data_IF_797941071467
#
_entry.id   IF_797941071467
#
_cell.length_a   1.000
_cell.length_b   1.000
_cell.length_c   1.000
_cell.angle_alpha   90.00
_cell.angle_beta   90.00
_cell.angle_gamma   90.00
#
_symmetry.space_group_name_H-M   'P 1'
#
loop_
_entity.id
_entity.type
_entity.pdbx_description
1 polymer ?
#
# COMPACT_ATOMS: atom_id res chain seq x y z
N UNK A 1 -28.04 45.11 95.26
CA UNK A 1 -27.79 44.00 95.84
C UNK A 1 -28.18 43.06 96.14
N UNK A 2 -27.95 42.08 95.72
CA UNK A 2 -27.84 40.55 96.44
C UNK A 2 -27.32 39.38 95.74
N UNK A 3 -26.32 38.72 95.61
CA UNK A 3 -25.33 38.25 94.79
C UNK A 3 -25.66 36.99 94.91
N UNK A 4 -25.97 35.82 94.16
CA UNK A 4 -25.91 34.63 94.50
C UNK A 4 -24.96 33.84 92.95
N UNK A 5 -23.80 33.63 92.98
CA UNK A 5 -22.63 32.35 92.66
C UNK A 5 -23.43 31.65 93.11
N UNK A 6 -23.57 30.55 92.49
CA UNK A 6 -23.36 29.48 92.44
C UNK A 6 -24.04 28.45 90.44
N UNK A 7 -23.35 27.31 89.99
CA UNK A 7 -22.15 27.25 90.13
C UNK A 7 -21.80 26.04 89.27
N UNK A 8 -20.73 26.11 88.80
CA UNK A 8 -20.14 25.46 87.58
C UNK A 8 -20.24 23.88 87.59
N UNK A 9 -21.11 23.59 86.84
CA UNK A 9 -21.00 22.08 86.45
C UNK A 9 -20.96 21.71 85.04
N UNK A 10 -19.19 21.06 84.81
CA UNK A 10 -18.93 20.87 84.19
C UNK A 10 -19.27 19.22 83.34
N UNK A 11 -20.01 19.25 82.51
CA UNK A 11 -20.61 18.30 81.85
C UNK A 11 -19.49 17.59 80.61
N UNK A 12 -18.62 16.84 81.36
CA UNK A 12 -18.00 16.04 79.74
C UNK A 12 -18.75 15.33 78.97
N UNK A 13 -18.79 15.43 77.92
CA UNK A 13 -18.67 14.56 76.38
C UNK A 13 -19.19 13.55 76.61
N UNK A 14 -19.97 13.46 75.32
CA UNK A 14 -19.90 12.19 74.47
C UNK A 14 -20.44 13.19 73.05
N UNK A 15 -19.19 12.82 72.31
CA UNK A 15 -19.26 12.71 71.05
C UNK A 15 -19.64 11.28 70.47
N UNK A 16 -20.52 11.36 69.81
CA UNK A 16 -20.91 10.32 69.30
C UNK A 16 -19.79 10.28 67.82
N UNK A 17 -19.02 9.46 67.59
CA UNK A 17 -18.54 9.17 66.38
C UNK A 17 -19.16 9.02 65.14
N UNK A 18 -19.05 9.89 64.24
CA UNK A 18 -19.79 10.37 62.67
C UNK A 18 -19.41 8.98 61.95
N UNK A 19 -20.23 8.60 61.96
CA UNK A 19 -20.38 7.12 61.28
C UNK A 19 -20.59 7.43 59.48
N UNK A 20 -19.18 7.35 59.28
CA UNK A 20 -18.83 7.93 57.48
C UNK A 20 -19.36 6.81 57.25
N UNK A 21 -20.62 6.79 56.39
CA UNK A 21 -21.38 6.20 55.45
C UNK A 21 -20.96 6.66 54.19
N UNK A 22 -20.09 5.94 53.56
CA UNK A 22 -19.74 6.55 52.35
C UNK A 22 -21.26 6.80 51.38
N UNK A 23 -21.45 8.10 51.01
CA UNK A 23 -22.17 8.47 50.33
C UNK A 23 -22.55 7.49 48.55
N UNK A 24 -23.45 7.05 48.77
CA UNK A 24 -23.66 6.35 47.19
C UNK A 24 -23.65 7.70 46.40
N UNK A 25 -22.85 7.56 44.75
CA UNK A 25 -22.85 8.65 44.04
C UNK A 25 -24.01 8.38 43.38
N UNK A 26 -24.69 9.66 43.09
CA UNK A 26 -25.97 9.69 42.39
C UNK A 26 -26.05 9.13 41.52
N UNK A 27 -26.89 9.09 40.88
CA UNK A 27 -26.87 7.89 39.18
C UNK A 27 -26.37 8.82 38.62
N UNK A 28 -26.52 10.75 38.71
CA UNK A 28 -26.06 11.58 37.34
C UNK A 28 -24.76 11.77 37.65
N UNK A 29 -23.70 11.72 39.17
CA UNK A 29 -22.44 11.90 38.97
C UNK A 29 -21.64 10.40 38.30
N UNK A 30 -22.42 9.32 38.45
CA UNK A 30 -22.17 8.17 37.28
C UNK A 30 -22.12 8.21 36.05
N UNK A 31 -22.99 8.87 35.54
CA UNK A 31 -23.28 8.75 33.82
C UNK A 31 -22.23 10.31 33.56
N UNK A 32 -22.17 10.95 34.53
CA UNK A 32 -20.81 12.11 34.06
C UNK A 32 -19.60 11.52 34.27
N UNK A 33 -19.16 11.02 34.95
CA UNK A 33 -17.94 10.08 35.05
C UNK A 33 -17.88 9.11 33.79
N UNK A 34 -18.92 8.54 33.14
CA UNK A 34 -19.06 7.53 32.69
C UNK A 34 -19.00 7.97 31.09
N UNK A 35 -19.42 9.16 30.81
CA UNK A 35 -19.52 10.31 29.59
C UNK A 35 -17.98 10.88 29.39
N UNK A 36 -17.42 11.07 30.58
CA UNK A 36 -16.11 11.66 30.30
C UNK A 36 -15.00 10.90 30.01
N UNK A 37 -15.11 9.73 30.48
CA UNK A 37 -14.08 8.57 30.26
C UNK A 37 -14.08 8.11 28.62
N UNK A 38 -15.37 8.21 28.09
CA UNK A 38 -15.97 7.69 26.78
C UNK A 38 -15.27 8.99 26.02
N UNK A 39 -15.65 10.10 26.07
CA UNK A 39 -14.91 11.22 25.60
C UNK A 39 -13.49 10.99 25.64
N UNK A 40 -12.94 11.10 26.08
CA UNK A 40 -11.33 10.72 26.51
C UNK A 40 -11.06 9.61 25.46
N UNK A 41 -12.03 8.22 25.79
CA UNK A 41 -11.54 7.14 24.69
C UNK A 41 -11.36 7.41 23.64
N UNK A 42 -13.20 7.84 23.19
CA UNK A 42 -13.20 8.04 21.64
C UNK A 42 -11.91 9.01 21.17
N UNK A 43 -12.08 10.41 21.86
CA UNK A 43 -10.73 11.07 21.18
C UNK A 43 -9.57 10.32 21.24
N UNK A 44 -8.94 9.75 21.90
CA UNK A 44 -7.71 8.75 21.16
C UNK A 44 -7.85 7.70 20.21
N UNK A 45 -8.98 6.87 20.40
CA UNK A 45 -9.23 6.15 19.17
C UNK A 45 -9.57 6.72 17.94
N UNK A 46 -10.06 7.85 18.09
CA UNK A 46 -10.30 9.11 16.79
C UNK A 46 -8.97 9.29 16.14
N UNK A 47 -7.94 9.78 17.24
CA UNK A 47 -6.74 9.96 16.88
C UNK A 47 -5.88 9.47 16.59
N UNK A 48 -6.08 7.73 16.76
CA UNK A 48 -5.42 6.77 16.21
C UNK A 48 -6.05 6.27 14.80
N UNK A 49 -7.31 6.52 14.72
CA UNK A 49 -7.79 5.95 13.34
C UNK A 49 -7.62 7.11 12.27
N UNK A 50 -7.64 8.45 12.60
CA UNK A 50 -7.21 9.55 11.70
C UNK A 50 -5.72 8.91 11.48
N UNK A 51 -5.03 8.66 11.98
CA UNK A 51 -3.38 8.42 12.00
C UNK A 51 -2.81 7.53 11.05
N UNK A 52 -3.49 5.87 11.18
CA UNK A 52 -3.58 4.95 10.99
C UNK A 52 -3.54 5.08 9.05
N UNK A 53 -5.31 6.11 9.06
CA UNK A 53 -5.57 6.12 7.76
C UNK A 53 -4.45 6.74 6.67
N UNK A 54 -4.14 7.92 7.51
CA UNK A 54 -2.73 8.90 6.77
C UNK A 54 -1.82 8.03 6.49
N UNK A 55 -1.14 6.94 7.36
CA UNK A 55 0.13 6.18 6.54
C UNK A 55 -0.42 5.56 5.75
N UNK A 56 -1.71 4.41 5.31
CA UNK A 56 -2.60 3.81 4.28
C UNK A 56 -2.23 5.01 3.21
N UNK A 57 -2.49 5.91 3.60
CA UNK A 57 -2.48 7.09 2.58
C UNK A 57 -1.56 7.61 1.93
N UNK A 58 -0.20 7.44 2.34
CA UNK A 58 1.35 7.44 3.03
C UNK A 58 1.47 6.08 1.46
N UNK A 59 1.06 5.41 1.72
CA UNK A 59 1.86 3.65 1.01
C UNK A 59 0.99 3.97 -0.21
N UNK A 60 -0.34 3.95 -0.27
CA UNK A 60 -0.86 4.16 -1.58
C UNK A 60 -0.25 5.46 -2.40
N UNK A 61 0.34 6.65 -1.90
CA UNK A 61 0.63 7.64 -2.79
C UNK A 61 2.23 6.99 -3.60
N UNK A 62 3.02 6.79 -2.64
CA UNK A 62 4.31 6.16 -2.69
C UNK A 62 4.10 4.84 -3.83
N UNK A 63 3.46 3.85 -3.71
CA UNK A 63 2.80 2.75 -4.33
C UNK A 63 2.35 3.54 -6.12
N UNK A 64 1.54 4.30 -6.01
CA UNK A 64 1.01 4.89 -7.30
C UNK A 64 2.04 5.85 -8.13
N UNK A 65 2.91 6.42 -7.75
CA UNK A 65 3.67 7.01 -8.00
C UNK A 65 4.75 5.89 -8.49
N UNK A 66 5.40 4.97 -7.76
CA UNK A 66 6.40 4.33 -8.14
C UNK A 66 6.09 3.16 -9.34
N UNK A 67 4.58 2.55 -8.97
CA UNK A 67 3.65 1.92 -10.21
C UNK A 67 3.85 3.07 -11.47
N UNK A 68 3.56 4.19 -11.48
CA UNK A 68 3.50 4.53 -12.74
C UNK A 68 4.91 5.03 -13.34
N UNK A 69 5.99 4.95 -12.65
CA UNK A 69 6.98 5.23 -13.24
C UNK A 69 7.76 3.98 -13.41
N UNK A 70 7.41 2.82 -13.41
CA UNK A 70 7.38 1.35 -13.55
C UNK A 70 6.84 1.16 -15.03
N UNK A 71 5.32 1.40 -14.87
CA UNK A 71 4.74 1.74 -16.46
C UNK A 71 5.64 2.29 -17.08
N UNK A 72 5.97 3.73 -17.03
CA UNK A 72 6.64 3.95 -18.22
C UNK A 72 7.87 4.04 -18.74
N UNK A 73 8.65 3.47 -17.87
CA UNK A 73 9.97 2.89 -17.64
C UNK A 73 9.51 1.48 -18.94
N UNK A 74 8.98 0.73 -18.36
CA UNK A 74 8.59 -0.49 -18.88
C UNK A 74 8.06 -0.24 -20.49
N UNK A 75 7.14 0.54 -20.86
CA UNK A 75 6.56 0.78 -21.63
C UNK A 75 7.40 1.42 -23.05
N UNK A 76 8.68 2.35 -21.96
CA UNK A 76 9.54 2.66 -23.26
C UNK A 76 10.69 1.56 -23.50
N UNK A 77 10.87 0.60 -22.95
CA UNK A 77 12.03 -1.34 -22.82
C UNK A 77 11.27 -1.73 -24.03
N UNK A 78 9.31 -1.84 -23.19
CA UNK A 78 8.62 -2.67 -24.70
C UNK A 78 8.70 -1.92 -26.29
N UNK A 79 8.94 -0.58 -26.28
CA UNK A 79 8.98 -0.11 -27.07
C UNK A 79 10.50 -0.18 -28.14
N UNK A 80 11.47 -0.12 -27.03
CA UNK A 80 12.76 -0.11 -27.19
C UNK A 80 12.95 -2.16 -28.33
N UNK A 81 12.67 -2.82 -27.41
CA UNK A 81 12.87 -3.76 -27.69
C UNK A 81 11.89 -4.20 -29.07
N UNK A 82 10.35 -3.73 -29.50
CA UNK A 82 9.79 -3.63 -30.51
C UNK A 82 10.99 -3.05 -31.97
N UNK A 83 11.49 -1.86 -31.30
CA UNK A 83 12.41 -1.47 -32.57
C UNK A 83 13.65 -2.13 -32.49
N UNK A 84 14.95 -3.34 -31.51
CA UNK A 84 15.83 -3.94 -31.50
C UNK A 84 15.34 -5.50 -32.28
N UNK A 85 13.90 -5.86 -31.89
CA UNK A 85 13.00 -7.25 -32.89
C UNK A 85 12.88 -6.71 -34.46
N UNK A 86 12.83 -5.92 -34.88
CA UNK A 86 12.48 -4.94 -36.59
C UNK A 86 14.01 -4.85 -36.63
N UNK A 87 14.75 -4.32 -36.34
CA UNK A 87 16.26 -4.30 -37.04
C UNK A 87 16.95 -5.76 -37.39
N UNK A 88 16.69 -6.71 -36.12
CA UNK A 88 17.23 -8.05 -36.79
C UNK A 88 16.35 -8.56 -36.96
N UNK A 89 15.00 -8.35 -36.98
CA UNK A 89 14.09 -9.36 -38.65
C UNK A 89 15.07 -8.58 -39.75
N UNK A 90 15.09 -7.25 -39.93
CA UNK A 90 15.64 -6.79 -41.76
C UNK A 90 16.97 -7.10 -41.39
N UNK A 91 17.72 -7.42 -41.00
CA UNK A 91 19.25 -7.72 -40.79
C UNK A 91 19.07 -9.24 -41.35
N UNK A 92 18.05 -9.86 -40.90
CA UNK A 92 17.53 -11.84 -41.01
C UNK A 92 17.31 -11.66 -42.68
N UNK A 93 16.14 -10.76 -42.85
CA UNK A 93 15.98 -10.46 -44.41
C UNK A 93 16.93 -10.49 -45.26
N UNK A 94 18.02 -9.28 -44.89
CA UNK A 94 18.71 -9.31 -45.92
C UNK A 94 20.02 -10.41 -45.62
N UNK A 95 20.39 -10.98 -44.59
CA UNK A 95 21.12 -12.48 -44.54
C UNK A 95 20.64 -12.90 -45.80
N UNK A 96 19.30 -13.41 -45.47
CA UNK A 96 18.41 -14.76 -46.37
C UNK A 96 18.29 -14.38 -47.70
N UNK A 97 18.55 -13.19 -48.20
CA UNK A 97 18.49 -12.37 -49.70
C UNK A 97 19.86 -12.68 -49.74
N UNK A 98 21.21 -12.50 -49.26
CA UNK A 98 22.57 -12.42 -49.59
C UNK A 98 22.74 -13.89 -50.11
N UNK A 99 22.52 -14.93 -48.99
CA UNK A 99 22.37 -16.46 -48.79
C UNK A 99 21.78 -16.85 -50.60
N UNK A 100 20.45 -15.72 -50.68
CA UNK A 100 19.75 -16.49 -52.09
C UNK A 100 20.68 -16.08 -52.94
N UNK A 101 20.98 -15.14 -53.18
CA UNK A 101 22.21 -13.98 -54.48
C UNK A 101 23.48 -15.28 -54.58
N UNK A 102 23.76 -16.07 -53.17
CA UNK A 102 25.19 -16.79 -53.78
C UNK A 102 24.75 -18.02 -54.43
N UNK A 103 23.76 -18.81 -53.91
CA UNK A 103 23.07 -19.71 -54.31
C UNK A 103 22.80 -19.55 -55.66
N UNK A 104 22.33 -18.27 -56.21
CA UNK A 104 21.94 -18.44 -57.67
C UNK A 104 23.49 -18.58 -58.26
N UNK A 105 23.98 -17.61 -57.59
CA UNK A 105 25.65 -17.33 -58.32
C UNK A 105 26.72 -18.79 -58.71
N UNK A 106 25.80 -19.64 -57.35
CA UNK A 106 26.53 -20.87 -57.60
C UNK A 106 25.93 -22.26 -58.45
N UNK A 107 24.93 -21.72 -58.83
CA UNK A 107 23.85 -22.62 -60.12
C UNK A 107 24.53 -22.01 -61.11
N UNK A 108 24.71 -20.79 -61.51
CA UNK A 108 25.49 -20.01 -62.69
C UNK A 108 27.34 -20.77 -62.98
N UNK A 109 27.97 -20.77 -61.66
CA UNK A 109 29.24 -21.01 -62.01
C UNK A 109 29.81 -19.56 -61.80
N UNK A 110 29.20 -18.44 -61.11
CA UNK A 110 29.69 -16.86 -61.47
C UNK A 110 30.57 -16.83 -59.99
N UNK A 111 32.16 -16.91 -59.97
CA UNK A 111 32.88 -17.23 -58.82
C UNK A 111 33.01 -15.74 -58.35
N UNK A 112 33.14 -14.22 -59.18
CA UNK A 112 33.13 -13.73 -58.75
C UNK A 112 31.82 -12.91 -57.95
N UNK A 113 30.48 -13.50 -58.12
CA UNK A 113 29.20 -13.02 -57.56
C UNK A 113 29.08 -13.97 -56.24
N UNK A 114 29.77 -15.11 -56.09
CA UNK A 114 29.84 -15.80 -54.95
C UNK A 114 30.73 -15.61 -54.14
N UNK A 115 32.11 -14.88 -54.27
CA UNK A 115 33.06 -14.26 -53.38
C UNK A 115 32.56 -12.97 -52.60
N UNK A 116 31.58 -12.34 -53.48
CA UNK A 116 31.18 -10.62 -53.56
C UNK A 116 29.66 -11.42 -51.98
N UNK A 117 28.99 -12.26 -52.25
CA UNK A 117 27.23 -12.89 -51.36
C UNK A 117 28.57 -13.20 -50.24
N UNK A 118 29.77 -14.03 -50.21
CA UNK A 118 29.91 -14.64 -48.69
C UNK A 118 31.26 -13.35 -48.20
N UNK A 119 31.57 -12.41 -49.09
CA UNK A 119 32.11 -11.31 -47.88
C UNK A 119 30.83 -10.56 -47.63
N UNK A 120 29.44 -10.11 -48.17
CA UNK A 120 28.54 -9.42 -47.66
C UNK A 120 28.10 -10.25 -46.11
N UNK A 121 28.08 -11.31 -46.36
CA UNK A 121 27.35 -12.52 -45.31
C UNK A 121 28.04 -11.95 -44.00
N UNK A 122 29.98 -12.30 -44.03
CA UNK A 122 30.84 -11.77 -43.61
C UNK A 122 30.59 -10.78 -42.45
N UNK A 123 30.69 -9.59 -43.31
CA UNK A 123 30.29 -8.23 -43.39
C UNK A 123 29.24 -8.23 -41.89
N UNK A 124 27.79 -9.00 -42.27
CA UNK A 124 26.73 -8.60 -41.89
C UNK A 124 26.63 -9.94 -40.46
N UNK A 125 27.41 -10.31 -40.35
CA UNK A 125 27.32 -11.63 -39.41
C UNK A 125 28.27 -10.76 -38.13
N UNK A 126 29.48 -10.05 -39.19
CA UNK A 126 30.05 -9.70 -38.29
C UNK A 126 29.87 -8.20 -37.41
N UNK A 127 29.78 -7.13 -37.93
CA UNK A 127 29.40 -5.94 -37.71
C UNK A 127 27.82 -5.89 -37.07
N UNK A 128 26.58 -6.24 -37.75
CA UNK A 128 25.34 -6.32 -37.03
C UNK A 128 24.99 -7.00 -36.43
N UNK A 129 24.89 -8.51 -36.41
CA UNK A 129 24.15 -9.44 -35.86
C UNK A 129 24.75 -9.42 -33.88
N UNK A 130 23.67 -9.21 -33.04
CA UNK A 130 23.99 -9.72 -31.95
C UNK A 130 24.25 -11.52 -31.36
N UNK A 131 24.72 -11.27 -30.55
CA UNK A 131 25.15 -12.71 -30.02
C UNK A 131 24.08 -13.95 -30.00
N UNK A 132 23.00 -13.04 -29.63
CA UNK A 132 21.64 -14.23 -29.30
C UNK A 132 20.37 -14.08 -30.90
N UNK A 133 20.82 -13.63 -32.02
CA UNK A 133 20.39 -13.38 -33.36
C UNK A 133 21.65 -14.31 -33.58
N UNK A 134 22.78 -14.67 -33.53
CA UNK A 134 23.60 -15.21 -34.04
C UNK A 134 23.09 -16.89 -33.76
N UNK A 135 23.23 -16.73 -32.16
CA UNK A 135 22.81 -18.08 -32.08
C UNK A 135 21.12 -18.78 -32.47
N UNK A 136 20.43 -17.59 -32.76
CA UNK A 136 19.03 -18.28 -33.26
C UNK A 136 19.16 -18.10 -34.61
N UNK A 137 20.40 -17.98 -35.27
CA UNK A 137 20.54 -18.28 -36.74
C UNK A 137 21.37 -19.79 -36.73
N UNK A 138 22.39 -19.98 -36.04
CA UNK A 138 23.00 -21.42 -35.88
C UNK A 138 21.75 -22.31 -35.72
N UNK A 139 21.03 -22.04 -34.73
CA UNK A 139 19.61 -22.87 -34.37
C UNK A 139 18.57 -23.24 -35.38
N UNK A 140 18.32 -21.89 -36.53
CA UNK A 140 17.83 -22.47 -37.51
C UNK A 140 18.41 -23.13 -38.78
N UNK A 141 19.86 -23.27 -39.02
CA UNK A 141 20.44 -23.74 -39.88
C UNK A 141 21.01 -24.85 -39.24
N UNK A 142 20.77 -25.27 -37.84
CA UNK A 142 20.69 -26.90 -37.54
C UNK A 142 19.03 -27.98 -38.40
N UNK A 143 18.48 -27.03 -38.85
CA UNK A 143 16.73 -27.50 -38.69
C UNK A 143 16.88 -28.59 -39.91
N UNK A 144 16.03 -29.34 -40.14
CA UNK A 144 15.92 -29.96 -41.48
C UNK A 144 15.02 -29.76 -42.63
N UNK A 145 14.12 -28.88 -41.79
CA UNK A 145 13.31 -28.36 -43.13
C UNK A 145 13.58 -26.49 -42.56
N UNK A 146 13.25 -25.84 -43.68
CA UNK A 146 13.66 -24.35 -43.44
C UNK A 146 12.77 -23.46 -42.41
N UNK A 147 13.73 -22.94 -41.37
CA UNK A 147 13.35 -22.35 -40.15
C UNK A 147 13.77 -21.04 -40.16
N UNK A 148 12.79 -19.83 -39.42
CA UNK A 148 13.71 -18.53 -39.14
C UNK A 148 14.16 -18.89 -37.54
N UNK A 149 15.02 -17.95 -37.17
CA UNK A 149 15.87 -17.47 -36.42
C UNK A 149 14.92 -17.27 -35.48
N UNK A 150 13.30 -16.57 -36.03
CA UNK A 150 12.80 -15.81 -34.98
C UNK A 150 11.37 -16.81 -34.50
N UNK A 151 11.85 -18.16 -35.16
CA UNK A 151 10.67 -19.36 -34.79
C UNK A 151 11.38 -20.02 -33.67
N UNK A 152 12.49 -19.61 -33.18
CA UNK A 152 13.10 -20.32 -31.91
C UNK A 152 12.19 -19.95 -30.93
N UNK A 153 11.89 -20.77 -30.25
CA UNK A 153 10.84 -20.69 -29.00
C UNK A 153 11.80 -20.03 -27.96
N UNK A 154 10.68 -18.94 -27.50
CA UNK A 154 11.59 -17.87 -26.33
C UNK A 154 12.32 -17.09 -26.63
N UNK A 155 12.73 -16.88 -28.16
CA UNK A 155 14.31 -15.98 -28.89
C UNK A 155 13.07 -14.56 -28.84
N UNK A 156 11.82 -14.51 -29.79
CA UNK A 156 11.36 -13.25 -29.62
C UNK A 156 10.83 -12.69 -28.30
N UNK A 157 10.34 -13.65 -27.30
CA UNK A 157 9.91 -13.30 -25.82
C UNK A 157 10.85 -12.69 -25.23
N UNK A 158 12.15 -12.95 -25.26
CA UNK A 158 13.42 -12.72 -24.59
C UNK A 158 13.51 -10.90 -24.69
N UNK A 159 13.54 -10.88 -26.07
CA UNK A 159 13.64 -9.23 -26.60
C UNK A 159 12.75 -8.41 -25.48
N UNK A 160 11.79 -8.96 -24.89
CA UNK A 160 10.65 -8.34 -23.76
C UNK A 160 10.73 -8.55 -22.47
N UNK A 161 11.83 -9.59 -21.91
CA UNK A 161 11.09 -10.20 -20.67
C UNK A 161 11.54 -8.79 -19.73
N UNK A 162 12.58 -8.35 -19.45
CA UNK A 162 12.79 -6.54 -18.63
C UNK A 162 11.48 -5.96 -19.32
N UNK A 163 11.19 -5.67 -20.01
CA UNK A 163 9.73 -4.99 -20.38
C UNK A 163 8.60 -5.18 -19.46
N UNK A 164 8.27 -6.64 -19.50
CA UNK A 164 7.13 -7.24 -18.95
C UNK A 164 7.73 -7.45 -17.19
N UNK A 165 8.54 -7.51 -16.86
CA UNK A 165 9.27 -7.39 -15.56
C UNK A 165 9.00 -6.31 -15.06
N UNK A 166 9.05 -5.50 -15.64
CA UNK A 166 8.50 -3.83 -14.96
C UNK A 166 7.10 -3.48 -15.31
N UNK A 167 6.74 -4.13 -15.97
CA UNK A 167 5.09 -3.56 -16.23
C UNK A 167 4.42 -4.55 -15.41
N UNK A 168 5.21 -5.58 -14.89
CA UNK A 168 4.07 -6.94 -13.71
C UNK A 168 4.29 -6.17 -12.31
N UNK A 169 5.46 -5.79 -11.99
CA UNK A 169 6.04 -4.75 -10.84
C UNK A 169 5.22 -3.67 -11.01
N UNK A 170 5.09 -2.87 -11.75
CA UNK A 170 4.05 -1.84 -12.16
C UNK A 170 2.80 -2.54 -11.20
N UNK A 171 2.17 -3.33 -12.11
CA UNK A 171 0.53 -3.53 -11.99
C UNK A 171 0.73 -4.39 -10.61
N UNK A 172 1.58 -5.02 -9.77
CA UNK A 172 1.30 -5.35 -8.28
C UNK A 172 1.70 -4.02 -7.39
N UNK A 173 1.93 -3.49 -7.60
CA UNK A 173 2.58 -2.10 -6.85
C UNK A 173 1.00 -1.31 -7.10
N UNK A 174 0.56 -1.26 -8.22
CA UNK A 174 -0.77 -0.35 -8.26
C UNK A 174 -1.63 -0.90 -7.36
N UNK A 175 -1.79 -2.50 -7.78
CA UNK A 175 -3.01 -3.37 -6.80
C UNK A 175 -3.00 -2.82 -5.32
N UNK A 176 -1.37 -3.28 -4.99
CA UNK A 176 -1.19 -2.68 -3.37
C UNK A 176 -1.97 -1.45 -3.11
N UNK A 177 -1.26 -0.34 -3.78
CA UNK A 177 -1.53 0.70 -3.75
C UNK A 177 -3.32 1.44 -4.03
N UNK A 178 -4.63 0.10 -4.74
CA UNK A 178 -5.50 0.61 -4.16
C UNK A 178 -5.83 -0.36 -2.99
N UNK A 179 -5.43 -1.18 -2.49
CA UNK A 179 -5.78 -2.25 -0.94
C UNK A 179 -5.14 -0.98 -0.20
N UNK A 180 -4.27 -0.05 -0.17
CA UNK A 180 -3.91 0.83 1.02
C UNK A 180 -5.05 2.09 0.64
N UNK A 181 -5.21 2.50 -0.66
CA UNK A 181 -6.03 3.50 -0.40
C UNK A 181 -7.59 3.22 0.11
N UNK A 182 -8.16 1.99 -0.27
CA UNK A 182 -9.12 1.31 0.49
C UNK A 182 -9.22 1.07 2.01
N UNK A 183 -8.28 0.66 2.51
CA UNK A 183 -7.71 0.90 4.24
C UNK A 183 -7.66 2.06 4.44
N UNK A 184 -7.04 3.14 3.97
CA UNK A 184 -7.32 4.53 4.30
C UNK A 184 -8.58 5.24 4.28
N UNK A 185 -9.38 4.66 3.72
CA UNK A 185 -10.71 5.58 3.49
C UNK A 185 -11.58 4.83 4.36
N UNK A 186 -11.48 3.81 4.91
CA UNK A 186 -12.46 2.99 6.25
C UNK A 186 -11.90 3.23 7.13
N UNK A 187 -10.39 3.71 7.57
CA UNK A 187 -10.18 4.05 8.61
C UNK A 187 -10.55 6.17 8.71
N UNK A 188 -10.50 6.52 7.64
CA UNK A 188 -11.30 8.13 7.38
C UNK A 188 -12.92 8.02 8.16
N UNK A 189 -13.32 6.75 7.51
CA UNK A 189 -14.73 6.62 8.12
C UNK A 189 -14.80 6.36 9.25
N UNK A 190 -14.24 5.51 9.81
CA UNK A 190 -13.34 5.19 11.75
C UNK A 190 -13.53 6.70 11.93
N UNK A 191 -13.21 7.30 11.52
CA UNK A 191 -12.47 8.50 12.40
C UNK A 191 -13.84 9.66 12.29
N UNK A 192 -14.52 9.77 11.37
CA UNK A 192 -16.04 10.31 11.19
C UNK A 192 -17.11 9.81 12.27
N UNK A 193 -17.28 8.53 12.05
CA UNK A 193 -17.88 7.84 13.23
C UNK A 193 -17.55 8.45 14.41
N UNK A 194 -16.42 8.21 14.96
CA UNK A 194 -15.88 8.73 16.17
C UNK A 194 -16.31 10.12 16.56
N UNK A 195 -15.99 11.28 15.53
CA UNK A 195 -16.51 12.54 15.65
C UNK A 195 -18.23 12.66 15.91
N UNK A 196 -18.60 12.06 15.47
CA UNK A 196 -20.46 11.88 15.72
C UNK A 196 -20.86 11.45 16.94
N UNK A 197 -20.07 10.39 17.50
CA UNK A 197 -19.75 9.88 18.83
C UNK A 197 -19.43 10.97 19.74
N UNK A 198 -18.17 11.15 19.66
CA UNK A 198 -18.19 13.11 20.57
C UNK A 198 -18.96 13.78 20.73
N UNK A 199 -19.68 14.21 19.57
CA UNK A 199 -20.60 15.30 19.73
C UNK A 199 -21.87 14.34 20.53
N UNK A 200 -22.24 13.37 20.08
CA UNK A 200 -22.93 12.89 20.83
C UNK A 200 -22.90 12.29 22.50
N UNK A 201 -21.45 12.10 22.99
CA UNK A 201 -21.15 12.00 24.52
C UNK A 201 -21.37 13.64 24.95
N UNK A 202 -20.93 14.69 24.44
CA UNK A 202 -20.93 16.25 24.33
C UNK A 202 -22.11 16.44 24.47
N UNK A 203 -22.86 16.24 24.01
CA UNK A 203 -24.32 16.94 24.08
C UNK A 203 -25.24 16.11 25.53
N UNK A 204 -24.44 15.21 25.79
CA UNK A 204 -25.25 14.38 27.29
C UNK A 204 -25.49 15.09 28.71
N UNK A 205 -24.41 16.12 29.01
CA UNK A 205 -24.28 17.11 29.61
C UNK A 205 -25.69 18.28 29.29
N UNK A 206 -26.21 18.37 28.78
CA UNK A 206 -26.88 19.27 28.20
C UNK A 206 -28.33 18.85 28.18
N UNK A 207 -28.78 17.69 28.64
CA UNK A 207 -30.15 17.49 28.45
C UNK A 207 -30.30 16.78 29.97
N UNK A 208 -31.56 18.14 31.10
CA UNK A 208 -31.71 17.80 31.95
C UNK A 208 -32.74 16.68 32.44
N UNK A 209 -33.30 15.82 31.48
CA UNK A 209 -34.21 14.59 31.82
C UNK A 209 -33.25 13.94 31.59
N UNK A 210 -32.55 12.90 32.88
CA UNK A 210 -31.97 11.61 32.70
C UNK A 210 -32.77 10.47 31.66
N UNK A 211 -34.19 10.03 31.49
CA UNK A 211 -34.20 9.22 30.50
C UNK A 211 -33.33 9.69 29.02
N UNK A 212 -33.78 11.02 28.96
CA UNK A 212 -33.03 11.18 27.32
C UNK A 212 -31.49 11.63 27.24
N UNK A 213 -30.87 11.76 28.45
CA UNK A 213 -29.32 11.58 28.48
C UNK A 213 -29.15 9.91 28.52
N UNK A 214 -29.76 8.95 29.05
CA UNK A 214 -29.40 7.52 28.85
C UNK A 214 -29.80 7.31 27.14
N UNK A 215 -30.87 8.03 26.67
CA UNK A 215 -30.93 7.18 25.57
C UNK A 215 -29.73 7.83 24.06
N UNK A 216 -29.57 8.87 24.35
CA UNK A 216 -28.04 9.36 23.66
C UNK A 216 -26.51 9.17 24.20
N UNK A 217 -26.66 8.43 25.53
CA UNK A 217 -25.75 7.63 25.90
C UNK A 217 -25.53 6.63 25.46
N UNK A 218 -26.69 5.95 25.33
CA UNK A 218 -26.65 4.22 24.70
C UNK A 218 -26.18 4.44 22.75
N UNK A 219 -26.95 5.41 22.34
CA UNK A 219 -26.77 5.57 20.80
C UNK A 219 -25.56 5.61 21.01
N UNK A 220 -24.82 6.31 21.50
CA UNK A 220 -22.96 7.17 21.05
C UNK A 220 -22.55 5.31 21.71
N UNK A 221 -22.76 4.93 22.46
CA UNK A 221 -21.78 3.74 22.76
C UNK A 221 -22.15 2.49 21.94
N UNK A 222 -23.16 2.62 20.88
CA UNK A 222 -23.59 1.44 20.24
C UNK A 222 -22.81 1.77 19.22
N UNK A 223 -22.73 3.16 18.43
CA UNK A 223 -21.94 3.73 17.38
C UNK A 223 -20.54 3.64 17.83
N UNK A 224 -20.28 3.71 18.76
CA UNK A 224 -18.74 3.52 19.13
C UNK A 224 -18.37 2.18 19.00
N UNK A 225 -19.13 1.06 19.74
CA UNK A 225 -18.75 -0.20 19.57
C UNK A 225 -18.78 -0.63 17.83
N UNK A 226 -19.22 -0.82 17.10
CA UNK A 226 -19.92 -0.79 15.60
C UNK A 226 -18.33 -0.39 15.17
N UNK A 227 -18.24 1.35 15.48
CA UNK A 227 -16.86 1.56 14.64
C UNK A 227 -15.55 0.96 15.65
N UNK A 228 -15.40 1.10 16.50
CA UNK A 228 -14.25 0.11 17.27
C UNK A 228 -14.06 -1.66 16.23
N UNK A 229 -15.37 -1.88 16.58
CA UNK A 229 -15.10 -3.50 15.82
C UNK A 229 -14.87 -3.50 14.28
N UNK A 230 -15.23 -2.29 13.58
CA UNK A 230 -14.84 -2.14 12.24
C UNK A 230 -13.76 -2.10 11.92
N UNK A 231 -13.06 -0.93 12.25
CA UNK A 231 -11.83 -0.49 12.79
C UNK A 231 -10.78 -1.99 13.14
N UNK A 232 -11.26 -2.65 13.92
CA UNK A 232 -10.16 -3.90 14.31
C UNK A 232 -10.44 -4.99 13.20
N UNK A 233 -11.26 -5.10 12.26
CA UNK A 233 -11.23 -5.61 11.12
C UNK A 233 -9.84 -5.12 9.83
N UNK A 234 -10.31 -3.72 9.62
CA UNK A 234 -9.19 -3.21 8.80
C UNK A 234 -7.31 -3.63 9.52
N UNK A 235 -6.75 -3.90 7.83
CA UNK A 235 -5.41 -4.56 8.36
C UNK A 235 -4.62 -2.91 9.24
N UNK A 236 -3.75 -3.41 9.42
CA UNK A 236 -2.79 -2.12 9.18
C UNK A 236 -2.06 -2.18 8.42
N UNK A 237 -1.00 -1.08 8.35
CA UNK A 237 -0.05 -0.22 6.87
C UNK A 237 1.20 -1.30 7.03
N UNK A 238 1.44 -1.96 5.64
CA UNK A 238 2.23 -2.57 5.27
C UNK A 238 3.51 -2.37 6.07
N UNK A 239 4.10 -2.97 6.84
CA UNK A 239 5.69 -2.42 7.03
C UNK A 239 5.34 -1.77 8.92
N UNK A 240 4.05 -1.59 9.69
CA UNK A 240 3.58 -1.10 10.79
C UNK A 240 4.57 -1.45 11.63
N UNK A 241 5.24 -0.91 12.53
CA UNK A 241 5.95 -1.35 13.92
C UNK A 241 5.78 0.33 14.77
N UNK A 242 5.40 -0.13 15.65
CA UNK A 242 4.84 1.09 16.34
C UNK A 242 6.48 1.41 17.32
N UNK A 243 7.12 -0.01 17.74
CA UNK A 243 8.33 0.63 18.46
C UNK A 243 9.62 1.19 17.41
N UNK A 244 9.13 0.89 16.24
CA UNK A 244 10.38 1.95 15.13
C UNK A 244 10.44 3.06 14.99
N UNK A 245 9.34 3.48 15.44
CA UNK A 245 9.32 5.29 16.02
C UNK A 245 9.49 5.67 17.45
N UNK A 246 9.93 4.93 17.96
CA UNK A 246 10.39 4.83 19.57
C UNK A 246 12.20 4.58 19.99
N UNK A 247 12.32 3.69 19.02
CA UNK A 247 13.52 2.73 19.02
C UNK A 247 15.16 3.15 18.11
N UNK A 248 14.26 4.54 17.31
CA UNK A 248 15.57 5.37 16.73
C UNK A 248 16.27 6.30 17.03
N UNK A 249 16.64 5.79 18.87
CA UNK A 249 17.24 6.92 19.27
C UNK A 249 18.27 6.47 20.64
N UNK A 250 18.72 5.16 21.21
CA UNK A 250 19.36 4.66 21.94
C UNK A 250 19.92 3.45 21.77
N UNK A 251 20.80 3.89 20.52
CA UNK A 251 21.72 3.24 20.44
C UNK A 251 22.87 4.25 19.42
N UNK A 252 23.37 5.03 19.97
CA UNK A 252 24.70 6.01 19.89
C UNK A 252 25.29 6.18 21.21
#
# INVERSE_FOLDING_TARGET
MEENVKETVVETTNEEPAEKKGKKKSKDEIIEIIVAIFLGITALTSAWASWIGSLHGGNQATNYTTSNNLAAEGNSMFNEASQNLMQDMMLWNEISSTRIDYSFAEEKGDQDAMDKADWKLDQLLADNCSDALYDAIEWADAQEEYASPFDMDGFVDSYFEDAYAMLDESSELLEQGKQDNAHGDAYGLVAVIYSIVLFMLGIVGIFKRIPNRMIIMIVALVAFLIATIYMLTIPLPTGFNIFSYFGGGIIG
#
